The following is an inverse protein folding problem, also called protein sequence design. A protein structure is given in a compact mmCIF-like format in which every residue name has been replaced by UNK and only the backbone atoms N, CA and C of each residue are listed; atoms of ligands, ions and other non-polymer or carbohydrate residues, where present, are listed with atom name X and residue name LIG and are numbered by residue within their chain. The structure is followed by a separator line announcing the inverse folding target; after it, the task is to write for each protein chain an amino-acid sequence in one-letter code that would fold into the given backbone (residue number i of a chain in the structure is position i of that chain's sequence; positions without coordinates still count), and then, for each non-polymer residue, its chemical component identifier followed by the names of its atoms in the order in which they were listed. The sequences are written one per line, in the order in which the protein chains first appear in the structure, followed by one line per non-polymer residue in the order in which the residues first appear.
data_IF_103025916574
#
_entry.id   IF_103025916574
#
_cell.length_a   1.000
_cell.length_b   1.000
_cell.length_c   1.000
_cell.angle_alpha   90.00
_cell.angle_beta   90.00
_cell.angle_gamma   90.00
#
_symmetry.space_group_name_H-M   'P 1'
#
loop_
_entity.id
_entity.type
_entity.pdbx_description
1 polymer ?
#
# COMPACT_ATOMS: atom_id res chain seq x y z
N UNK A 1 8.84 16.50 -1.85
CA UNK A 1 9.12 16.13 -2.27
C UNK A 1 7.83 14.96 -2.15
N UNK A 2 6.35 14.62 -3.12
CA UNK A 2 5.37 14.18 -2.61
C UNK A 2 5.92 12.01 -3.02
N UNK A 3 5.16 11.65 -2.18
CA UNK A 3 5.52 9.82 -1.87
C UNK A 3 5.20 9.55 -3.75
N UNK A 4 4.47 9.76 -4.35
CA UNK A 4 4.29 9.06 -5.66
C UNK A 4 5.32 9.90 -6.05
N UNK A 5 6.18 10.94 -6.35
CA UNK A 5 7.61 11.34 -6.60
C UNK A 5 9.02 10.59 -6.71
N UNK A 6 8.36 10.04 -5.09
CA UNK A 6 9.54 9.44 -4.45
C UNK A 6 9.43 7.91 -4.91
N UNK A 7 8.04 7.34 -5.13
CA UNK A 7 7.76 5.91 -5.20
C UNK A 7 8.82 5.48 -6.90
N UNK A 8 8.22 6.94 -7.52
CA UNK A 8 8.86 6.74 -9.00
C UNK A 8 10.21 7.29 -9.12
N UNK A 9 11.04 7.95 -8.16
CA UNK A 9 12.63 8.09 -8.03
C UNK A 9 13.01 6.37 -7.22
N UNK A 10 12.71 5.72 -6.51
CA UNK A 10 13.08 4.30 -6.08
C UNK A 10 12.87 3.51 -7.31
N UNK A 11 11.99 3.63 -8.09
CA UNK A 11 11.67 2.69 -9.10
C UNK A 11 12.73 2.58 -10.14
N UNK A 12 13.33 3.73 -10.22
CA UNK A 12 14.61 4.30 -11.73
C UNK A 12 15.37 3.60 -11.14
N UNK A 13 16.21 4.04 -9.36
CA UNK A 13 17.30 3.28 -9.35
C UNK A 13 17.65 1.97 -9.83
N UNK A 14 16.49 1.15 -9.68
CA UNK A 14 17.24 -0.39 -9.91
C UNK A 14 17.83 -0.93 -9.33
N UNK A 15 17.41 -0.68 -7.81
CA UNK A 15 18.62 -1.04 -7.01
C UNK A 15 17.88 -2.08 -6.09
N UNK A 16 16.80 -2.85 -6.59
CA UNK A 16 16.07 -4.00 -5.73
C UNK A 16 15.66 -3.96 -4.42
N UNK A 17 14.78 -2.80 -4.58
CA UNK A 17 14.24 -1.85 -3.25
C UNK A 17 13.27 -3.02 -2.93
N UNK A 18 13.18 -4.19 -1.53
CA UNK A 18 12.49 -4.58 -0.78
C UNK A 18 11.16 -3.92 -0.79
N UNK A 19 9.87 -4.70 -1.13
CA UNK A 19 8.66 -4.13 -0.99
C UNK A 19 8.08 -5.08 -0.33
N UNK A 20 7.93 -5.32 1.15
CA UNK A 20 7.39 -6.22 2.14
C UNK A 20 5.46 -5.53 1.70
N UNK A 21 4.75 -7.05 1.59
CA UNK A 21 3.53 -6.71 1.87
C UNK A 21 2.78 -6.55 2.82
N UNK A 22 2.82 -5.34 3.50
CA UNK A 22 1.77 -4.70 4.77
C UNK A 22 -0.25 -5.33 4.32
N UNK A 23 -0.55 -5.69 5.67
CA UNK A 23 -1.79 -6.48 6.06
C UNK A 23 -3.08 -4.90 6.29
N UNK A 24 -2.52 -4.26 7.23
CA UNK A 24 -3.24 -3.13 8.20
C UNK A 24 -2.13 -1.99 8.21
N UNK A 25 -2.89 -0.92 9.15
CA UNK A 25 -1.77 0.16 9.27
C UNK A 25 -0.77 -0.13 10.39
N UNK A 26 -0.73 -0.91 11.34
CA UNK A 26 -0.20 -1.61 12.65
C UNK A 26 0.99 -2.29 11.80
N UNK A 27 0.61 -3.31 10.68
CA UNK A 27 2.08 -3.60 9.74
C UNK A 27 2.96 -2.86 8.79
N UNK A 28 2.24 -2.07 8.48
CA UNK A 28 2.56 -0.45 7.87
C UNK A 28 3.73 -0.04 8.62
N UNK A 29 3.29 0.55 9.74
CA UNK A 29 3.86 1.41 10.97
C UNK A 29 5.49 0.42 11.35
N UNK A 30 5.20 -0.99 11.16
CA UNK A 30 6.25 -1.65 11.51
C UNK A 30 7.42 -1.98 10.55
N UNK A 31 6.75 -2.20 9.21
CA UNK A 31 7.49 -1.92 8.00
C UNK A 31 8.29 -0.59 7.87
N UNK A 32 7.93 -0.05 8.11
CA UNK A 32 8.22 1.79 8.27
C UNK A 32 9.33 1.77 9.01
N UNK A 33 8.91 1.25 10.65
CA UNK A 33 10.27 1.03 11.60
C UNK A 33 11.16 0.28 11.64
N UNK A 34 11.12 -0.53 10.69
CA UNK A 34 12.45 -1.49 9.85
C UNK A 34 13.04 -0.81 9.15
N UNK A 35 12.76 0.20 8.45
CA UNK A 35 13.38 1.06 7.76
C UNK A 35 12.78 0.74 6.21
N UNK A 36 12.13 -0.37 5.60
CA UNK A 36 11.79 -0.04 4.45
C UNK A 36 11.27 1.34 3.50
N UNK A 37 11.91 1.42 2.49
CA UNK A 37 11.75 2.72 1.70
C UNK A 37 10.06 2.44 1.19
N UNK A 38 9.56 1.85 1.03
CA UNK A 38 8.59 1.45 0.03
C UNK A 38 7.90 0.34 1.00
N UNK A 39 5.95 -0.35 0.85
CA UNK A 39 5.14 -0.90 1.00
C UNK A 39 4.77 -1.56 0.09
N UNK A 40 3.84 -2.43 0.48
CA UNK A 40 2.78 -3.11 -0.73
C UNK A 40 1.67 -3.73 0.00
N UNK A 41 0.77 -3.26 -0.47
CA UNK A 41 -0.76 -3.13 0.01
C UNK A 41 -1.32 -4.41 -0.99
N UNK A 42 -0.90 -5.66 -0.70
CA UNK A 42 -2.22 -6.61 -1.36
C UNK A 42 -3.46 -7.15 -1.33
N UNK A 43 -4.05 -7.17 -2.37
CA UNK A 43 -5.22 -8.31 -2.57
C UNK A 43 -5.45 -9.07 -1.59
N UNK A 44 -4.65 -10.42 -1.77
CA UNK A 44 -4.89 -11.49 -0.85
C UNK A 44 -4.54 -11.14 0.85
N UNK A 45 -3.68 -10.36 1.31
CA UNK A 45 -3.72 -9.51 2.90
C UNK A 45 -4.71 -8.70 2.94
N UNK A 46 -5.54 -8.24 2.30
CA UNK A 46 -6.50 -7.23 2.41
C UNK A 46 -7.49 -8.57 3.07
N UNK A 47 -8.14 -9.43 2.14
CA UNK A 47 -9.64 -9.94 2.00
C UNK A 47 -8.86 -11.05 3.36
N UNK A 48 -7.81 -11.25 3.50
CA UNK A 48 -7.39 -12.29 4.81
C UNK A 48 -7.78 -11.06 6.07
N UNK A 49 -7.07 -10.30 6.08
CA UNK A 49 -7.86 -9.30 7.37
C UNK A 49 -8.68 -8.50 7.38
N UNK A 50 -9.72 -8.34 6.34
CA UNK A 50 -10.77 -7.85 6.41
C UNK A 50 -11.77 -8.82 6.72
N UNK A 51 -11.62 -9.70 5.92
CA UNK A 51 -13.08 -10.70 6.06
C UNK A 51 -12.36 -11.75 5.92
N UNK A 52 -11.60 -11.97 6.94
CA UNK A 52 -10.93 -13.59 7.74
C UNK A 52 -10.76 -15.12 6.22
N UNK A 53 -10.86 -14.48 4.56
CA UNK A 53 -11.40 -15.45 4.20
C UNK A 53 -10.40 -15.43 3.16
N UNK A 54 -10.62 -16.55 2.26
CA UNK A 54 -9.27 -16.52 0.84
C UNK A 54 -9.88 -15.72 -0.05
N UNK A 55 -8.74 -14.84 -1.22
CA UNK A 55 -8.76 -14.62 -2.18
C UNK A 55 -9.36 -15.53 -3.19
N UNK A 56 -10.70 -14.67 -3.03
CA UNK A 56 -11.19 -15.23 -4.49
C UNK A 56 -12.53 -13.89 -4.89
N UNK A 57 -12.08 -12.58 -5.18
CA UNK A 57 -12.05 -11.31 -5.68
C UNK A 57 -13.41 -11.08 -5.15
N UNK A 58 -13.97 -11.45 -3.85
CA UNK A 58 -15.16 -10.98 -2.93
C UNK A 58 -15.21 -9.72 -2.62
N UNK A 59 -14.55 -9.08 -2.59
CA UNK A 59 -13.92 -7.39 -1.92
C UNK A 59 -14.67 -6.92 -2.93
N UNK A 60 -14.85 -5.58 -2.46
CA UNK A 60 -15.08 -4.01 -3.66
C UNK A 60 -14.42 -3.19 -3.35
N UNK A 61 -14.37 -2.34 -4.60
CA UNK A 61 -13.54 -1.58 -4.39
C UNK A 61 -13.39 0.04 -3.34
N UNK A 62 -14.77 0.13 -3.04
CA UNK A 62 -14.75 0.65 -1.31
C UNK A 62 -14.14 -0.16 -0.18
N UNK A 63 -13.82 -1.41 -0.14
CA UNK A 63 -13.97 -1.72 1.11
C UNK A 63 -11.92 -1.78 0.87
N UNK A 64 -11.59 -1.61 -0.87
CA UNK A 64 -9.76 -1.70 -0.58
C UNK A 64 -9.63 -0.40 -0.94
N UNK A 65 -10.10 1.38 -1.19
CA UNK A 65 -10.13 2.28 -0.86
C UNK A 65 -10.08 2.73 0.47
N UNK A 66 -11.19 2.11 1.18
CA UNK A 66 -10.74 2.78 2.81
C UNK A 66 -9.69 1.93 3.22
N UNK A 67 -9.66 0.46 3.12
CA UNK A 67 -8.73 -0.39 3.71
C UNK A 67 -6.88 0.19 3.39
N UNK A 68 -6.76 0.47 2.33
CA UNK A 68 -5.24 1.31 1.69
C UNK A 68 -5.51 2.76 2.27
N UNK A 69 -6.65 3.85 2.01
CA UNK A 69 -6.72 4.88 3.18
C UNK A 69 -6.04 5.03 4.31
N UNK A 70 -5.80 3.86 5.31
CA UNK A 70 -5.77 3.63 6.60
C UNK A 70 -4.25 2.85 7.06
N UNK A 71 -3.94 2.37 5.67
CA UNK A 71 -2.46 1.94 5.67
C UNK A 71 -1.35 3.46 4.98
N UNK A 72 -2.08 3.95 3.90
CA UNK A 72 -1.26 5.05 3.69
C UNK A 72 -1.30 6.63 5.14
N UNK A 73 -2.65 6.41 5.26
CA UNK A 73 -2.66 7.63 6.60
C UNK A 73 -1.56 6.74 7.92
N UNK A 74 -0.82 6.04 8.04
CA UNK A 74 -0.13 5.59 8.90
C UNK A 74 1.04 5.83 9.14
N UNK A 75 1.51 5.98 7.69
CA UNK A 75 2.99 5.79 7.72
C UNK A 75 3.83 7.17 6.02
N UNK A 76 4.94 7.45 6.35
CA UNK A 76 5.60 8.42 5.39
C UNK A 76 6.57 7.64 4.11
N UNK A 77 5.94 6.62 4.46
CA UNK A 77 6.66 5.88 2.73
C UNK A 77 5.58 5.49 1.77
N UNK A 78 6.10 5.55 0.68
CA UNK A 78 5.79 5.28 -0.91
C UNK A 78 4.95 3.45 -0.35
N UNK A 79 3.28 3.88 -0.76
CA UNK A 79 2.12 2.26 -0.88
C UNK A 79 2.17 2.30 -2.43
N UNK A 80 2.25 1.36 -2.88
CA UNK A 80 2.23 0.45 -3.96
C UNK A 80 0.80 -0.68 -3.47
N UNK A 81 -0.59 -0.98 -4.31
CA UNK A 81 -1.30 -1.60 -3.91
C UNK A 81 -2.43 -2.14 -4.82
N UNK A 82 -2.07 -3.36 -5.13
CA UNK A 82 -3.49 -4.21 -6.07
C UNK A 82 -4.40 -3.82 -5.92
N UNK A 83 -5.30 -3.56 -7.25
CA UNK A 83 -6.53 -3.39 -7.78
C UNK A 83 -7.25 -4.47 -8.24
N UNK A 84 -7.43 -5.51 -8.08
CA UNK A 84 -7.56 -6.96 -8.47
C UNK A 84 -7.54 -6.92 -10.55
N UNK A 85 -9.25 -6.64 -10.58
CA UNK A 85 -9.18 -6.19 -12.05
C UNK A 85 -9.56 -5.00 -12.61
N UNK A 86 -9.61 -4.27 -11.43
CA UNK A 86 -10.21 -2.57 -11.68
C UNK A 86 -11.60 -3.21 -10.97
N UNK A 87 -11.97 -3.61 -11.11
CA UNK A 87 -13.53 -4.13 -9.91
C UNK A 87 -14.84 -4.01 -11.04
N UNK A 88 -14.71 -3.73 -12.49
CA UNK A 88 -15.73 -4.34 -13.72
C UNK A 88 -14.71 -3.83 -15.14
N UNK A 89 -15.74 -2.74 -16.00
CA UNK A 89 -15.37 -2.35 -17.15
C UNK A 89 -14.48 -0.73 -16.67
N UNK A 90 -14.07 -0.33 -17.43
CA UNK A 90 -13.57 1.29 -17.61
C UNK A 90 -14.11 2.39 -17.20
N UNK A 91 -15.36 2.00 -16.73
CA UNK A 91 -15.56 3.34 -15.99
C UNK A 91 -15.75 2.83 -14.91
N UNK A 92 -15.51 1.60 -14.61
CA UNK A 92 -15.19 1.00 -12.50
C UNK A 92 -13.64 1.69 -12.48
N UNK A 93 -12.25 1.25 -13.59
CA UNK A 93 -11.59 1.45 -13.59
C UNK A 93 -11.03 2.89 -13.21
N UNK A 94 -11.87 3.38 -14.17
CA UNK A 94 -11.36 5.30 -13.75
C UNK A 94 -12.39 5.63 -12.19
N UNK A 95 -13.45 5.34 -11.79
CA UNK A 95 -13.93 5.21 -10.07
C UNK A 95 -12.77 4.89 -9.35
N UNK A 96 -12.21 3.88 -9.24
CA UNK A 96 -10.96 3.04 -8.97
C UNK A 96 -9.87 3.74 -8.50
N UNK A 97 -9.26 4.55 -9.63
CA UNK A 97 -7.96 5.05 -9.67
C UNK A 97 -8.09 6.55 -9.12
N UNK A 98 -9.51 7.37 -9.12
CA UNK A 98 -10.14 8.35 -8.83
C UNK A 98 -9.90 8.21 -7.25
N UNK A 99 -10.52 7.06 -6.15
CA UNK A 99 -10.75 6.59 -5.51
C UNK A 99 -9.63 6.27 -4.57
N UNK A 100 -8.88 5.32 -4.68
CA UNK A 100 -7.36 5.10 -4.74
C UNK A 100 -6.66 6.35 -4.72
N UNK A 101 -6.26 7.08 -5.50
CA UNK A 101 -5.37 8.35 -5.66
C UNK A 101 -5.44 9.15 -4.36
N UNK A 102 -7.20 9.53 -4.37
CA UNK A 102 -7.46 10.36 -3.21
C UNK A 102 -7.16 9.13 -1.71
N UNK A 103 -7.08 8.32 -1.48
CA UNK A 103 -6.33 7.50 -0.55
C UNK A 103 -5.15 7.57 -0.38
N UNK A 104 -4.66 8.14 -1.28
CA UNK A 104 -3.01 8.48 -1.11
C UNK A 104 -2.15 7.57 -1.54
N UNK A 105 -2.22 6.45 -2.15
CA UNK A 105 -1.59 5.45 -2.72
C UNK A 105 -0.53 6.23 -3.48
N UNK A 106 0.59 5.15 -4.29
CA UNK A 106 1.27 5.84 -4.98
C UNK A 106 1.83 5.03 -5.79
N UNK A 107 1.26 3.78 -5.93
CA UNK A 107 1.10 2.78 -7.43
C UNK A 107 0.12 2.12 -7.37
N UNK A 108 -0.69 1.76 -8.51
CA UNK A 108 -1.45 1.28 -8.23
C UNK A 108 -1.77 0.02 -9.79
N UNK A 109 -1.95 -1.53 -8.94
CA UNK A 109 -1.50 -2.44 -9.88
C UNK A 109 -2.65 -2.81 -10.20
N UNK A 110 -3.13 -3.32 -11.69
CA UNK A 110 -4.48 -3.66 -12.36
C UNK A 110 -4.23 -4.85 -12.89
N UNK A 111 -4.88 -5.98 -12.52
CA UNK A 111 -4.68 -7.45 -13.51
C UNK A 111 -5.26 -7.52 -14.66
N UNK A 112 -4.94 -8.05 -15.44
CA UNK A 112 -6.01 -9.01 -16.42
C UNK A 112 -6.67 -9.98 -16.55
N UNK A 113 -6.63 -10.45 -15.23
CA UNK A 113 -7.36 -12.02 -14.92
C UNK A 113 -9.04 -11.70 -15.07
N UNK A 114 -10.12 -12.46 -15.60
CA UNK A 114 -11.30 -12.36 -15.67
C UNK A 114 -11.98 -12.24 -14.36
N UNK A 115 -12.81 -11.41 -14.47
CA UNK A 115 -13.47 -11.19 -12.95
C UNK A 115 -14.37 -12.38 -13.01
N UNK A 116 -14.77 -13.09 -11.56
CA UNK A 116 -13.88 -12.88 -10.22
C UNK A 116 -12.71 -13.67 -10.17
N UNK A 117 -11.83 -12.68 -10.27
CA UNK A 117 -10.16 -12.97 -9.82
C UNK A 117 -9.99 -13.84 -8.88
N UNK A 118 -8.82 -14.12 -8.42
CA UNK A 118 -8.37 -15.28 -8.20
C UNK A 118 -6.50 -14.86 -7.68
N UNK A 119 -6.17 -15.18 -6.74
CA UNK A 119 -4.68 -15.01 -6.35
C UNK A 119 -4.16 -15.71 -7.65
N UNK A 120 -3.28 -15.25 -7.85
CA UNK A 120 -1.86 -15.32 -8.58
C UNK A 120 -1.68 -16.61 -8.49
N UNK A 121 -1.34 -17.67 -7.61
CA UNK A 121 -0.72 -18.73 -7.26
C UNK A 121 -1.95 -19.91 -7.20
N UNK A 122 -3.17 -19.57 -7.34
CA UNK A 122 -4.32 -20.67 -7.47
C UNK A 122 -4.90 -20.87 -8.66
N UNK A 123 -4.28 -22.83 -9.11
CA UNK A 123 -5.14 -22.56 -10.41
C UNK A 123 -6.52 -22.36 -10.79
N UNK A 124 -7.15 -22.56 -12.35
CA UNK A 124 -8.12 -22.01 -12.53
C UNK A 124 -8.33 -20.76 -13.01
N UNK A 125 -7.82 -19.84 -13.06
CA UNK A 125 -7.68 -18.50 -13.93
C UNK A 125 -7.99 -18.59 -15.38
N UNK A 126 -8.38 -17.36 -15.77
CA UNK A 126 -8.44 -17.19 -17.05
C UNK A 126 -8.02 -15.71 -17.44
N UNK A 127 -7.90 -15.15 -18.36
CA UNK A 127 -7.45 -13.94 -18.84
C UNK A 127 -8.40 -13.33 -19.43
N UNK A 128 -9.07 -11.61 -19.89
CA UNK A 128 -9.37 -11.28 -20.71
C UNK A 128 -8.31 -10.71 -22.10
N UNK A 129 -8.91 -10.35 -22.87
CA UNK A 129 -8.72 -10.47 -24.52
C UNK A 129 -7.55 -8.92 -23.98
N UNK A 130 -7.06 -8.60 -24.76
CA UNK A 130 -5.50 -7.99 -24.80
C UNK A 130 -6.28 -6.41 -25.08
N UNK A 131 -7.50 -6.86 -26.05
CA UNK A 131 -7.93 -4.91 -26.08
C UNK A 131 -8.64 -4.66 -25.13
N UNK A 132 -9.50 -5.56 -24.20
CA UNK A 132 -9.99 -5.40 -22.92
C UNK A 132 -8.94 -4.13 -22.24
N UNK A 133 -7.96 -5.59 -21.93
CA UNK A 133 -7.23 -4.56 -20.56
C UNK A 133 -6.55 -3.59 -20.67
N UNK A 134 -6.17 -3.00 -23.08
CA UNK A 134 -5.62 -2.27 -23.21
C UNK A 134 -6.77 -0.76 -22.89
N UNK A 135 -7.74 -1.37 -22.58
CA UNK A 135 -8.60 -0.65 -22.71
C UNK A 135 -8.97 0.35 -21.37
N UNK A 136 -8.93 -0.57 -20.49
CA UNK A 136 -9.17 -0.53 -18.74
C UNK A 136 -7.71 0.49 -18.96
N UNK A 137 -6.70 0.12 -19.17
CA UNK A 137 -5.28 0.77 -18.73
C UNK A 137 -5.35 1.88 -19.05
N UNK A 138 -5.97 2.66 -20.48
CA UNK A 138 -5.88 4.17 -21.02
C UNK A 138 -7.18 4.84 -19.88
N UNK A 139 -8.52 4.18 -19.46
CA UNK A 139 -9.25 4.50 -18.30
C UNK A 139 -8.14 4.60 -17.16
N UNK A 140 -7.57 3.98 -16.54
CA UNK A 140 -6.45 4.34 -15.91
C UNK A 140 -5.62 5.72 -16.06
N UNK A 141 -4.94 5.85 -16.40
CA UNK A 141 -3.99 6.69 -17.11
C UNK A 141 -4.86 7.82 -17.68
N UNK A 142 -5.85 7.76 -18.45
CA UNK A 142 -6.76 8.95 -18.52
C UNK A 142 -7.45 9.70 -16.66
N UNK A 143 -7.48 8.48 -16.22
CA UNK A 143 -8.28 8.88 -14.65
C UNK A 143 -7.42 9.73 -13.46
N UNK A 144 -6.07 9.33 -13.86
CA UNK A 144 -5.42 9.96 -13.07
C UNK A 144 -4.74 11.27 -12.98
N UNK A 145 -4.86 11.84 -11.79
CA UNK A 145 -4.79 13.43 -11.34
C UNK A 145 -3.30 14.27 -11.28
N UNK A 146 -2.82 13.34 -10.57
CA UNK A 146 -1.31 13.20 -10.59
C UNK A 146 -0.50 12.31 -11.04
N UNK A 147 0.29 13.11 -11.94
CA UNK A 147 1.34 12.58 -13.15
C UNK A 147 2.24 10.96 -12.55
N UNK A 148 2.52 11.32 -11.10
CA UNK A 148 3.35 10.95 -10.45
C UNK A 148 2.79 9.62 -9.62
N UNK A 149 1.30 9.47 -9.82
CA UNK A 149 0.76 7.63 -9.73
C UNK A 149 1.28 7.24 -10.72
N UNK A 150 1.80 6.00 -10.20
CA UNK A 150 2.27 5.01 -11.45
C UNK A 150 1.21 4.02 -11.32
N UNK A 151 0.76 3.73 -12.34
CA UNK A 151 -0.07 2.54 -13.16
C UNK A 151 0.57 1.45 -13.43
N UNK A 152 0.80 0.06 -13.03
CA UNK A 152 0.96 -1.14 -12.97
C UNK A 152 0.17 -1.93 -14.14
N UNK A 153 0.48 -2.53 -14.97
CA UNK A 153 -0.17 -3.70 -15.65
C UNK A 153 0.21 -4.80 -15.01
N UNK A 154 -0.49 -5.67 -14.75
CA UNK A 154 -0.29 -6.95 -14.33
C UNK A 154 -0.44 -7.98 -15.58
N UNK A 155 -0.14 -8.70 -16.16
CA UNK A 155 -0.63 -10.14 -16.70
C UNK A 155 -0.43 -11.35 -16.18
N UNK A 156 -1.17 -12.49 -15.97
CA UNK A 156 -1.70 -13.60 -15.46
C UNK A 156 -1.43 -14.90 -16.00
N UNK A 157 -1.36 -14.60 -17.57
CA UNK A 157 -1.06 -14.96 -18.86
C UNK A 157 -0.23 -16.06 -18.94
N UNK A 158 1.08 -16.07 -18.16
CA UNK A 158 1.95 -16.92 -18.72
C UNK A 158 1.40 -18.35 -18.00
N UNK A 159 1.24 -18.54 -16.85
CA UNK A 159 0.32 -19.88 -16.61
C UNK A 159 -0.03 -20.59 -17.77
N UNK A 160 -0.93 -19.86 -18.20
CA UNK A 160 -1.98 -20.91 -19.23
C UNK A 160 -1.15 -20.64 -20.80
N UNK A 161 -0.59 -19.50 -21.14
CA UNK A 161 -0.44 -19.25 -22.81
C UNK A 161 1.25 -19.17 -22.64
N UNK A 162 1.79 -19.60 -21.74
CA UNK A 162 3.61 -18.97 -21.48
C UNK A 162 3.81 -17.77 -21.62
N UNK A 163 5.62 -17.62 -21.31
CA UNK A 163 6.11 -16.52 -21.29
C UNK A 163 6.34 -15.55 -22.18
N UNK A 164 6.20 -16.19 -23.92
CA UNK A 164 6.23 -15.25 -24.87
C UNK A 164 4.92 -14.15 -25.04
N UNK A 165 3.54 -15.16 -24.91
CA UNK A 165 2.19 -14.35 -24.23
C UNK A 165 2.45 -12.95 -23.72
N UNK A 166 3.00 -13.44 -21.88
CA UNK A 166 2.82 -12.45 -21.40
C UNK A 166 3.51 -11.42 -21.52
N UNK A 167 4.79 -11.47 -21.97
CA UNK A 167 6.05 -10.22 -22.67
C UNK A 167 5.56 -9.60 -23.15
N UNK A 168 5.01 -9.91 -24.77
CA UNK A 168 3.98 -9.44 -25.55
C UNK A 168 2.74 -8.83 -24.83
N UNK A 169 1.87 -9.27 -24.00
CA UNK A 169 0.93 -8.36 -23.11
C UNK A 169 1.69 -7.14 -22.64
N UNK A 170 2.52 -7.21 -21.85
CA UNK A 170 3.25 -6.55 -20.82
C UNK A 170 3.58 -5.36 -22.08
N UNK A 171 4.21 -5.48 -23.36
CA UNK A 171 4.79 -4.60 -24.30
C UNK A 171 3.30 -3.37 -24.68
N UNK A 172 2.39 -4.32 -24.82
CA UNK A 172 1.31 -3.49 -25.42
C UNK A 172 0.74 -2.86 -24.62
N UNK A 173 0.66 -3.44 -23.01
CA UNK A 173 0.26 -2.41 -21.92
C UNK A 173 1.23 -1.23 -21.60
N UNK A 174 2.35 -1.52 -21.57
CA UNK A 174 2.99 -0.14 -21.68
C UNK A 174 2.50 1.37 -22.92
N UNK A 175 2.83 0.57 -24.19
CA UNK A 175 2.36 1.63 -25.58
C UNK A 175 0.32 1.98 -25.13
N UNK A 176 0.11 1.04 -23.96
CA UNK A 176 -1.34 2.13 -23.89
C UNK A 176 -1.45 3.01 -22.66
N UNK A 177 -0.12 3.04 -22.16
CA UNK A 177 0.66 3.69 -21.04
C UNK A 177 0.44 3.55 -20.49
N UNK A 178 0.76 2.17 -19.70
CA UNK A 178 0.96 1.97 -18.24
C UNK A 178 2.04 2.26 -17.85
N UNK A 179 2.79 2.97 -16.51
CA UNK A 179 4.40 2.67 -16.58
C UNK A 179 5.06 2.05 -16.42
N UNK A 180 4.54 0.98 -15.58
CA UNK A 180 5.11 -0.26 -15.33
C UNK A 180 4.21 -1.41 -15.96
N UNK A 181 4.74 -2.75 -16.80
CA UNK A 181 4.17 -4.34 -16.95
C UNK A 181 5.23 -5.25 -16.24
N UNK A 182 4.13 -6.50 -15.88
CA UNK A 182 4.83 -7.32 -14.88
C UNK A 182 4.14 -8.99 -15.04
N UNK A 183 4.76 -9.81 -15.95
CA UNK A 183 4.07 -11.17 -16.07
C UNK A 183 4.01 -11.59 -14.43
N UNK A 184 2.53 -12.30 -13.89
CA UNK A 184 3.03 -12.68 -12.72
C UNK A 184 3.41 -14.45 -12.89
N UNK A 185 3.92 -15.03 -11.83
CA UNK A 185 4.65 -15.95 -11.65
C UNK A 185 5.68 -16.45 -12.78
N UNK A 186 6.46 -15.37 -12.59
CA UNK A 186 7.87 -15.58 -13.04
C UNK A 186 8.98 -15.70 -11.88
N UNK A 187 9.54 -17.11 -11.66
CA UNK A 187 10.31 -17.28 -10.71
C UNK A 187 11.42 -18.00 -11.21
N UNK A 188 11.84 -18.18 -12.41
CA UNK A 188 12.84 -18.56 -12.54
C UNK A 188 14.15 -17.47 -13.24
N UNK A 189 15.75 -17.21 -12.67
CA UNK A 189 16.59 -16.50 -13.48
C UNK A 189 16.22 -16.21 -14.60
N UNK A 190 16.89 -16.99 -16.01
CA UNK A 190 16.74 -17.04 -17.23
C UNK A 190 14.97 -16.36 -17.59
N UNK A 191 13.81 -16.44 -17.26
CA UNK A 191 12.83 -15.73 -17.33
C UNK A 191 12.92 -14.31 -16.94
N UNK A 192 13.01 -14.33 -15.66
CA UNK A 192 13.74 -12.54 -15.10
C UNK A 192 14.40 -12.04 -15.87
N UNK A 193 15.37 -12.48 -16.21
CA UNK A 193 16.07 -11.61 -17.12
C UNK A 193 15.83 -11.59 -18.53
N UNK A 194 15.08 -12.75 -19.12
CA UNK A 194 13.94 -12.08 -20.47
C UNK A 194 13.01 -10.93 -19.93
N UNK A 195 12.77 -11.01 -19.22
CA UNK A 195 11.45 -9.93 -19.17
C UNK A 195 12.69 -8.46 -18.40
N UNK A 196 13.56 -8.72 -18.17
CA UNK A 196 14.37 -7.39 -17.92
C UNK A 196 15.32 -7.08 -19.37
N UNK A 197 15.19 -7.77 -20.05
CA UNK A 197 15.30 -7.39 -21.25
C UNK A 197 14.53 -7.23 -22.73
N UNK A 198 13.79 -7.41 -22.68
CA UNK A 198 12.55 -7.86 -23.27
C UNK A 198 11.23 -6.75 -23.14
N UNK A 199 11.14 -6.16 -21.99
CA UNK A 199 10.31 -5.34 -21.37
C UNK A 199 10.94 -4.11 -21.53
N UNK A 200 10.25 -3.15 -21.86
CA UNK A 200 11.10 -1.73 -21.82
C UNK A 200 10.69 -0.79 -20.53
N UNK A 201 10.19 -1.55 -19.62
CA UNK A 201 10.33 -1.03 -18.16
C UNK A 201 11.52 -0.80 -16.76
N UNK A 202 11.08 -0.25 -15.77
CA UNK A 202 11.34 -1.19 -14.89
C UNK A 202 11.20 -2.24 -14.09
N UNK A 203 11.81 -3.41 -14.26
CA UNK A 203 11.39 -4.43 -13.78
C UNK A 203 10.70 -4.90 -12.25
N UNK A 204 9.85 -5.02 -11.54
CA UNK A 204 9.10 -5.73 -10.00
C UNK A 204 9.67 -7.28 -10.32
N UNK A 205 10.79 -7.75 -9.82
CA UNK A 205 10.29 -9.30 -9.21
C UNK A 205 9.29 -9.22 -7.86
N UNK A 206 8.93 -10.72 -7.86
CA UNK A 206 7.93 -11.21 -6.86
C UNK A 206 8.75 -12.58 -6.23
N UNK A 207 8.89 -12.10 -5.07
CA UNK A 207 9.10 -13.94 -3.95
C UNK A 207 8.10 -13.69 -2.94
N UNK A 208 7.70 -14.39 -3.44
CA UNK A 208 6.71 -15.41 -2.03
C UNK A 208 7.18 -17.03 -1.71
N UNK A 209 6.84 -16.96 -0.77
CA UNK A 209 6.41 -18.58 -0.18
C UNK A 209 5.19 -19.08 -0.48
N UNK A 210 4.26 -18.79 -1.47
CA UNK A 210 3.07 -19.18 -1.73
C UNK A 210 3.81 -19.88 -3.34
N UNK A 211 4.60 -19.38 -4.03
CA UNK A 211 5.23 -19.32 -5.16
C UNK A 211 6.16 -20.75 -4.89
N UNK A 212 6.33 -21.81 -5.56
CA UNK A 212 7.46 -23.02 -5.58
C UNK A 212 8.95 -21.84 -6.25
N UNK A 213 9.13 -21.10 -5.99
CA UNK A 213 10.47 -20.03 -6.55
C UNK A 213 11.59 -21.19 -6.16
N UNK A 214 12.06 -21.14 -7.30
CA UNK A 214 14.10 -21.18 -6.86
C UNK A 214 14.24 -20.31 -6.57
N UNK A 215 14.18 -19.13 -6.19
CA UNK A 215 14.78 -17.78 -5.67
C UNK A 215 14.81 -17.43 -4.45
N UNK A 216 15.21 -17.83 -3.34
CA UNK A 216 15.65 -17.05 -2.30
C UNK A 216 16.41 -16.19 -1.84
N UNK A 217 17.40 -15.58 -3.05
CA UNK A 217 18.78 -14.87 -2.60
C UNK A 217 18.03 -13.35 -3.09
N UNK A 218 17.95 -12.53 -2.39
CA UNK A 218 18.06 -11.14 -2.59
C UNK A 218 19.18 -10.36 -3.10
N UNK A 219 20.08 -10.79 -3.40
CA UNK A 219 21.21 -10.29 -3.60
C UNK A 219 21.59 -10.78 -4.99
N UNK A 220 20.88 -12.21 -5.56
CA UNK A 220 21.12 -12.28 -7.24
C UNK A 220 19.80 -11.22 -7.54
N UNK A 221 18.51 -11.34 -6.90
CA UNK A 221 17.79 -10.37 -8.02
C UNK A 221 18.21 -8.79 -8.18
N UNK A 222 18.63 -8.04 -6.62
CA UNK A 222 19.15 -7.25 -7.13
C UNK A 222 20.77 -7.14 -7.95
N UNK A 223 21.80 -7.74 -8.21
CA UNK A 223 22.44 -8.06 -8.64
C UNK A 223 21.76 -8.30 -10.84
N UNK A 224 21.15 -8.25 -10.88
CA UNK A 224 20.11 -8.31 -12.15
C UNK A 224 19.41 -7.19 -12.38
N UNK A 225 19.21 -6.81 -10.94
CA UNK A 225 18.88 -4.89 -11.56
C UNK A 225 17.61 -4.99 -11.56
N UNK A 226 16.75 -5.65 -11.43
CA UNK A 226 15.28 -5.48 -10.89
C UNK A 226 15.33 -4.38 -10.11
N UNK A 227 14.23 -3.75 -9.76
CA UNK A 227 13.87 -2.19 -9.30
C UNK A 227 13.46 -2.58 -7.80
N UNK A 228 12.35 -3.60 -8.10
CA UNK A 228 11.89 -3.98 -6.57
C UNK A 228 11.43 -5.27 -6.39
N UNK A 229 11.59 -5.70 -5.55
CA UNK A 229 11.38 -7.17 -4.90
C UNK A 229 9.94 -6.94 -3.76
N UNK A 230 8.90 -7.63 -4.77
CA UNK A 230 7.57 -7.51 -3.95
C UNK A 230 7.51 -9.06 -3.03
N UNK A 231 7.16 -8.75 -1.33
CA UNK A 231 7.43 -9.67 -0.53
C UNK A 231 5.82 -9.69 -0.28
N UNK A 232 4.30 -10.08 -0.88
CA UNK A 232 3.19 -9.66 -0.71
C UNK A 232 2.94 -10.24 0.59
N UNK A 233 2.71 -11.40 0.30
CA UNK A 233 2.25 -11.81 1.91
C UNK A 233 3.30 -12.19 3.29
N UNK A 234 4.48 -11.38 3.15
CA UNK A 234 5.43 -11.65 4.69
C UNK A 234 5.25 -11.73 6.07
N UNK A 235 4.32 -10.15 5.66
CA UNK A 235 4.01 -9.99 7.07
C UNK A 235 2.69 -10.51 7.82
N UNK A 236 1.84 -10.65 6.68
CA UNK A 236 0.46 -11.60 7.14
C UNK A 236 1.02 -13.09 7.69
N UNK A 237 2.02 -13.78 6.94
CA UNK A 237 1.77 -15.10 7.23
C UNK A 237 2.99 -15.07 8.49
N UNK A 238 3.95 -14.13 8.91
CA UNK A 238 4.38 -14.37 9.62
C UNK A 238 3.61 -13.69 11.30
N UNK A 239 2.73 -12.62 11.01
CA UNK A 239 1.60 -12.71 12.07
C UNK A 239 0.55 -13.52 12.36
N UNK A 240 0.17 -14.21 11.65
CA UNK A 240 -0.59 -15.51 11.00
C UNK A 240 -0.36 -16.60 12.19
N UNK A 241 0.77 -16.98 11.85
CA UNK A 241 2.04 -17.90 12.50
C UNK A 241 2.21 -17.50 14.34
N UNK A 242 2.87 -16.23 14.09
CA UNK A 242 2.89 -16.15 16.00
C UNK A 242 1.42 -15.74 16.52
N UNK A 243 -0.04 -15.56 16.02
CA UNK A 243 -0.98 -15.57 16.57
C UNK A 243 -1.70 -17.29 16.98
N UNK A 244 -1.15 -17.73 15.54
CA UNK A 244 -1.87 -19.37 15.94
C UNK A 244 -0.65 -19.81 17.05
N UNK A 245 0.29 -19.69 17.39
CA UNK A 245 1.35 -20.44 18.18
C UNK A 245 0.95 -20.04 19.56
N UNK A 246 0.78 -18.54 19.42
CA UNK A 246 0.09 -18.12 20.93
C UNK A 246 -0.58 -18.35 21.10
N UNK A 247 -2.12 -18.11 21.02
CA UNK A 247 -3.33 -18.31 21.07
C UNK A 247 -3.36 -20.14 21.24
N UNK A 248 -2.69 -20.85 20.94
CA UNK A 248 -2.69 -22.64 21.19
C UNK A 248 -1.92 -22.80 22.62
N UNK A 249 -0.95 -21.63 22.69
CA UNK A 249 0.03 -22.60 24.09
C UNK A 249 -0.73 -21.85 25.23
N UNK A 250 -1.37 -20.76 24.80
CA UNK A 250 -2.09 -20.56 26.29
C UNK A 250 -3.04 -21.60 26.39
N UNK A 251 -4.09 -21.82 25.04
CA UNK A 251 -5.03 -22.44 25.27
C UNK A 251 -4.68 -23.68 25.66
N UNK A 252 -3.70 -24.27 25.96
CA UNK A 252 -3.02 -25.84 26.56
C UNK A 252 -2.39 -25.62 27.89
N UNK A 253 -1.66 -24.04 27.93
CA UNK A 253 -0.92 -24.39 29.36
C UNK A 253 -1.82 -23.51 30.32
N UNK A 254 -3.39 -22.74 29.90
CA UNK A 254 -3.78 -21.91 30.97
C UNK A 254 -3.14 -20.96 31.65
N UNK A 255 -1.82 -20.06 31.38
CA UNK A 255 -1.04 -19.61 32.19
C UNK A 255 -0.43 -18.38 31.32
N UNK A 256 -0.36 -17.25 31.32
CA UNK A 256 0.14 -15.98 31.10
C UNK A 256 1.54 -16.09 30.79
N UNK A 257 2.42 -17.04 31.70
CA UNK A 257 4.05 -17.58 31.34
C UNK A 257 4.40 -18.08 30.74
N UNK A 258 3.12 -18.66 30.03
CA UNK A 258 3.67 -20.02 29.08
C UNK A 258 3.90 -19.52 27.59
N UNK A 259 3.55 -17.74 27.36
CA UNK A 259 3.35 -17.27 26.13
C UNK A 259 3.69 -15.57 26.35
N UNK A 260 4.81 -15.14 27.16
CA UNK A 260 4.99 -13.75 27.79
C UNK A 260 5.91 -13.27 26.90
N UNK A 261 7.49 -14.37 27.08
CA UNK A 261 8.12 -13.81 25.99
C UNK A 261 8.24 -13.97 24.86
N UNK A 262 7.00 -14.14 23.86
CA UNK A 262 6.50 -14.18 22.76
C UNK A 262 5.96 -12.70 22.73
N UNK A 263 5.30 -11.96 23.29
CA UNK A 263 4.31 -10.94 23.40
C UNK A 263 5.48 -9.61 22.88
N UNK A 264 4.99 -8.42 22.38
CA UNK A 264 5.46 -7.36 22.22
C UNK A 264 5.21 -6.60 24.30
N UNK A 265 6.38 -5.83 24.55
CA UNK A 265 6.33 -5.22 25.73
C UNK A 265 5.28 -3.77 25.33
N UNK A 266 4.55 -3.76 26.10
CA UNK A 266 3.67 -2.57 26.39
C UNK A 266 4.14 -1.02 25.95
N UNK A 267 5.44 -0.95 26.51
CA UNK A 267 6.33 -0.03 26.11
C UNK A 267 6.61 0.46 24.90
N UNK A 268 7.36 -0.72 24.16
CA UNK A 268 7.46 -1.03 22.81
C UNK A 268 6.24 -0.67 22.10
N UNK A 269 4.80 -1.23 22.11
CA UNK A 269 3.81 -1.20 21.43
C UNK A 269 3.35 0.23 21.58
N UNK A 270 3.42 1.39 22.91
CA UNK A 270 3.17 2.08 22.69
C UNK A 270 4.23 3.27 22.00
N UNK A 271 5.79 2.74 22.01
CA UNK A 271 6.57 3.57 20.57
C UNK A 271 5.94 3.67 19.50
N UNK A 272 5.55 2.04 19.41
CA UNK A 272 5.46 2.37 18.00
C UNK A 272 3.73 2.98 17.32
N UNK A 273 3.10 2.97 18.19
CA UNK A 273 1.87 3.16 18.27
C UNK A 273 2.09 4.86 18.28
N UNK A 274 2.97 5.56 18.55
CA UNK A 274 3.36 6.98 18.81
C UNK A 274 2.72 7.76 20.30
N UNK A 275 2.20 6.66 21.11
CA UNK A 275 1.30 7.35 22.00
C UNK A 275 1.89 8.60 22.88
N UNK A 276 3.25 8.83 22.92
CA UNK A 276 3.81 9.83 23.55
C UNK A 276 3.95 11.30 22.83
N UNK A 277 3.58 11.00 21.47
CA UNK A 277 3.64 12.59 20.44
C UNK A 277 2.05 12.67 20.37
N UNK A 278 0.81 12.11 20.13
CA UNK A 278 -0.17 11.88 20.50
C UNK A 278 -0.47 12.43 22.09
N UNK A 279 -0.08 12.31 22.74
CA UNK A 279 -0.06 12.71 24.39
C UNK A 279 0.12 14.02 24.69
N UNK A 280 1.57 14.57 23.96
CA UNK A 280 1.92 15.67 23.69
C UNK A 280 1.51 17.11 22.97
N UNK A 281 0.92 16.19 21.43
CA UNK A 281 0.07 17.21 20.82
C UNK A 281 -1.38 17.74 21.69
N UNK A 282 -2.07 16.98 22.19
CA UNK A 282 -3.07 17.09 23.04
C UNK A 282 -3.16 18.33 24.33
N UNK A 283 -1.81 18.04 24.92
CA UNK A 283 -1.57 19.34 25.80
C UNK A 283 -1.48 20.43 25.26
N UNK A 284 -0.43 20.28 23.84
CA UNK A 284 -0.30 21.76 23.32
C UNK A 284 -1.12 22.12 23.17
N UNK A 285 -2.31 21.55 22.32
CA UNK A 285 -3.92 22.19 21.81
C UNK A 285 -4.50 22.60 22.77
N UNK A 286 -4.50 22.12 23.80
CA UNK A 286 -5.17 22.58 25.27
C UNK A 286 -4.38 24.23 25.78
N UNK A 287 -3.45 24.23 25.29
CA UNK A 287 -2.58 25.03 26.26
C UNK A 287 -2.59 26.55 25.15
N UNK A 288 -2.91 26.46 23.90
CA UNK A 288 -2.98 27.21 22.61
C UNK A 288 -4.34 27.52 22.86
N UNK A 289 -5.34 26.67 22.95
CA UNK A 289 -6.98 27.15 23.84
C UNK A 289 -6.98 28.15 24.56
N UNK A 290 -6.18 27.74 25.67
CA UNK A 290 -6.45 28.71 27.05
C UNK A 290 -5.90 29.95 27.01
N UNK A 291 -4.75 30.12 26.05
CA UNK A 291 -3.52 31.17 25.32
C UNK A 291 -4.68 32.00 24.68
N UNK A 292 -5.30 31.57 24.10
CA UNK A 292 -6.11 32.36 23.02
C UNK A 292 -7.88 32.69 23.69
N UNK A 293 -8.07 32.11 24.69
CA UNK A 293 -8.94 32.49 25.93
C UNK A 293 -8.66 34.02 26.71
N UNK A 294 -7.46 33.67 27.42
CA UNK A 294 -6.84 34.89 27.94
C UNK A 294 -6.72 35.91 27.16
N UNK A 295 -6.26 36.01 26.36
CA UNK A 295 -5.49 36.89 25.08
C UNK A 295 -7.17 38.03 24.77
N UNK A 296 -8.16 37.03 24.83
CA UNK A 296 -9.70 37.39 24.16
C UNK A 296 -9.94 38.70 25.58
N UNK A 297 -10.22 37.76 26.72
CA UNK A 297 -10.36 38.77 27.84
C UNK A 297 -9.53 39.54 28.33
N UNK A 298 -8.64 39.33 28.21
CA UNK A 298 -7.68 40.64 28.25
C UNK A 298 -7.93 41.66 27.45
N UNK A 299 -8.12 41.69 26.02
CA UNK A 299 -8.53 42.90 25.04
C UNK A 299 -9.85 43.24 25.85
N UNK A 300 -11.04 42.67 26.10
CA UNK A 300 -12.17 43.13 26.45
C UNK A 300 -12.39 43.99 27.49
N UNK A 301 -11.23 43.53 28.92
CA UNK A 301 -11.03 44.75 29.70
C UNK A 301 -10.19 46.01 29.45
N UNK A 302 -9.33 46.21 28.20
CA UNK A 302 -8.78 47.27 27.83
C UNK A 302 -9.61 48.42 27.47
N UNK A 303 -10.86 47.68 26.45
CA UNK A 303 -11.80 48.54 26.09
C UNK A 303 -13.00 49.35 26.75
N UNK A 304 -13.23 48.83 28.00
CA UNK A 304 -13.60 49.02 29.29
C UNK A 304 -13.47 50.39 29.89
N UNK A 305 -12.06 50.71 29.88
CA UNK A 305 -11.56 51.80 30.71
C UNK A 305 -11.65 53.80 29.89
N UNK A 306 -11.77 53.36 28.99
CA UNK A 306 -12.34 54.70 28.48
C UNK A 306 -13.05 55.00 28.88
N UNK A 307 -13.40 55.84 29.82
CA UNK A 307 -14.74 56.52 30.41
C UNK A 307 -14.95 58.13 29.94
N UNK A 308 -15.47 57.67 28.98
CA UNK A 308 -16.19 59.44 29.20
C UNK A 308 -16.15 60.11 30.02
N UNK A 309 -15.59 61.18 29.78
CA UNK A 309 -15.10 62.43 30.36
C UNK A 309 -16.11 63.53 29.81
N UNK A 310 -17.57 63.40 30.24
CA UNK A 310 -18.52 64.50 29.85
C UNK A 310 -18.51 65.37 31.19
N UNK A 311 -17.45 66.50 30.75
CA UNK A 311 -17.33 67.50 31.37
C UNK A 311 -18.38 68.51 31.28
N UNK A 312 -19.20 68.58 32.12
CA UNK A 312 -20.32 69.72 32.06
C UNK A 312 -20.11 70.88 32.20
N UNK A 313 -20.09 71.78 31.40
CA UNK A 313 -20.12 73.48 32.05
C UNK A 313 -21.84 74.23 31.37
N UNK A 314 -22.71 73.87 32.43
CA UNK A 314 -23.49 74.73 31.90
C UNK A 314 -23.38 76.57 32.72
N UNK A 315 -23.86 77.08 31.66
CA UNK A 315 -23.81 78.56 31.24
C UNK A 315 -24.39 79.20 30.36
#
# INVERSE_FOLDING_TARGET
MSLRAEYRKLIRERAGHIMPGVYDALSARIAERAGFKLIGGGGFAAIGTMLGGADMGQSNMRDYADHYGRICAAVNVPVSVDADTGFGDVHNVTQMVRSFETAGVSGIMIGDQSFPNRCGYLPGKDVISVEEMIAKIRAAVAARRDPDLVIIARTDSRSDFGLDEAIMRCKLYLEAGADLAKPQGVDRPEEIARCLQEIPCEFAATLSQAAKQRFTDIAELKAQGVATISMPSIALFAAAHAVDTTLRSLATAGSLSSVETGLMRLDDYNELVNLNGMMASEIEFREEATRLVQRHNGRSTTHSSETIDMGGNLR
#
